data_IF_729121162764
#
_entry.id   IF_729121162764
#
_cell.length_a   1.000
_cell.length_b   1.000
_cell.length_c   1.000
_cell.angle_alpha   90.00
_cell.angle_beta   90.00
_cell.angle_gamma   90.00
#
_symmetry.space_group_name_H-M   'P 1'
#
loop_
_entity.id
_entity.type
_entity.pdbx_description
1 polymer ?
#
# COMPACT_ATOMS: atom_id res chain seq x y z
N UNK A 1 1.11 44.20 51.35
CA UNK A 1 1.76 44.38 50.81
C UNK A 1 0.38 45.35 49.67
N UNK A 2 0.44 46.40 49.34
CA UNK A 2 -0.60 47.43 48.61
C UNK A 2 0.20 46.97 47.26
N UNK A 3 -1.04 46.60 46.49
CA UNK A 3 -0.72 46.45 45.13
C UNK A 3 -1.02 47.94 44.21
N UNK A 4 0.35 48.06 43.28
CA UNK A 4 0.15 49.52 42.82
C UNK A 4 -0.26 49.03 41.77
N UNK A 5 -1.52 50.11 42.14
CA UNK A 5 -2.83 50.63 41.05
C UNK A 5 -2.29 50.75 39.68
N UNK A 6 -0.92 50.88 39.12
CA UNK A 6 -0.62 51.01 37.71
C UNK A 6 -0.43 49.90 36.96
N UNK A 7 -0.08 48.56 37.61
CA UNK A 7 0.57 47.08 37.47
C UNK A 7 -1.17 46.80 36.73
N UNK A 8 -2.22 46.73 38.11
CA UNK A 8 -3.50 46.04 37.06
C UNK A 8 -4.20 46.44 35.56
N UNK A 9 -3.54 47.79 35.53
CA UNK A 9 -4.34 48.23 34.00
C UNK A 9 -3.27 47.60 33.15
N UNK A 10 -2.32 47.29 33.03
CA UNK A 10 -1.61 46.73 31.78
C UNK A 10 -1.06 45.43 31.21
N UNK A 11 -1.69 44.53 32.95
CA UNK A 11 -1.44 43.48 32.51
C UNK A 11 -2.58 42.82 31.49
N UNK A 12 -4.24 43.36 31.45
CA UNK A 12 -5.30 43.31 30.68
C UNK A 12 -4.62 43.10 28.51
N UNK A 13 -3.73 43.96 29.05
CA UNK A 13 -3.06 44.28 27.61
C UNK A 13 -2.09 43.33 27.23
N UNK A 14 -1.04 42.74 28.03
CA UNK A 14 -0.11 42.26 27.86
C UNK A 14 -0.38 40.47 27.84
N UNK A 15 -1.69 40.41 28.16
CA UNK A 15 -2.52 39.25 28.30
C UNK A 15 -2.48 38.73 26.71
N UNK A 16 -3.08 40.08 26.04
CA UNK A 16 -3.23 39.33 24.50
C UNK A 16 -2.05 39.54 23.26
N UNK A 17 -0.85 39.08 24.07
CA UNK A 17 0.08 38.68 23.47
C UNK A 17 0.87 37.55 23.82
N UNK A 18 0.13 36.95 24.45
CA UNK A 18 0.37 35.81 25.11
C UNK A 18 -0.29 34.63 24.59
N UNK A 19 0.30 33.79 23.46
CA UNK A 19 -0.62 32.57 22.69
C UNK A 19 -0.77 31.65 24.12
N UNK A 20 -2.01 31.93 24.68
CA UNK A 20 -3.07 30.97 25.72
C UNK A 20 -3.17 29.28 25.32
N UNK A 21 -3.61 29.55 23.49
CA UNK A 21 -3.28 28.27 22.94
C UNK A 21 -2.00 27.06 22.78
N UNK A 22 -1.08 28.02 22.94
CA UNK A 22 0.09 27.13 22.85
C UNK A 22 0.71 26.75 24.23
N UNK A 23 0.01 26.71 25.25
CA UNK A 23 0.35 26.45 26.80
C UNK A 23 -0.47 24.77 27.13
N UNK A 24 0.98 24.02 27.06
CA UNK A 24 0.28 22.43 27.57
C UNK A 24 -0.94 22.74 28.57
N UNK A 25 -2.20 21.42 28.52
CA UNK A 25 -3.62 21.73 29.24
C UNK A 25 -3.05 21.46 30.49
N UNK A 26 -2.19 21.19 30.89
CA UNK A 26 -1.79 20.23 32.39
C UNK A 26 -1.75 21.67 32.82
N UNK A 27 -0.19 22.63 31.83
CA UNK A 27 -0.31 23.71 32.35
C UNK A 27 -1.30 25.03 32.76
N UNK A 28 -1.79 25.07 31.31
CA UNK A 28 -3.18 25.66 32.32
C UNK A 28 -3.75 25.36 33.57
N UNK A 29 -3.99 24.25 33.59
CA UNK A 29 -4.77 23.78 34.62
C UNK A 29 -3.74 23.74 36.06
N UNK A 30 -2.39 24.33 35.95
CA UNK A 30 -1.53 23.71 37.36
C UNK A 30 -0.81 25.33 37.65
N UNK A 31 -0.13 25.66 36.63
CA UNK A 31 0.27 26.92 36.73
C UNK A 31 -0.65 28.15 36.29
N UNK A 32 -1.94 27.86 35.67
CA UNK A 32 -2.09 29.62 34.74
C UNK A 32 -3.66 29.73 35.78
N UNK A 33 -4.56 28.79 35.91
CA UNK A 33 -6.17 28.70 36.37
C UNK A 33 -5.37 29.21 38.33
N UNK A 34 -5.07 28.58 39.14
CA UNK A 34 -4.95 29.44 40.15
C UNK A 34 -3.67 30.93 40.48
N UNK A 35 -3.55 31.32 39.33
CA UNK A 35 -3.41 32.90 39.40
C UNK A 35 -4.56 33.70 39.40
N UNK A 36 -5.34 33.16 38.82
CA UNK A 36 -6.85 33.87 38.91
C UNK A 36 -6.98 34.97 37.79
N UNK A 37 -6.16 35.23 36.71
CA UNK A 37 -5.88 36.15 36.19
C UNK A 37 -6.98 35.95 34.35
N UNK A 38 -7.24 34.56 34.72
CA UNK A 38 -7.97 34.96 33.48
C UNK A 38 -9.52 34.15 34.03
N UNK A 39 -10.59 34.22 33.27
CA UNK A 39 -11.90 33.35 34.06
C UNK A 39 -11.64 32.18 33.40
N UNK A 40 -12.18 31.56 34.67
CA UNK A 40 -12.46 30.03 34.41
C UNK A 40 -13.26 29.21 33.29
N UNK A 41 -14.19 30.13 32.90
CA UNK A 41 -14.95 29.43 31.42
C UNK A 41 -14.22 30.19 30.46
N UNK A 42 -13.00 31.38 29.90
CA UNK A 42 -12.10 31.93 29.11
C UNK A 42 -11.09 30.65 28.75
N UNK A 43 -10.69 29.89 30.12
CA UNK A 43 -9.84 28.86 30.30
C UNK A 43 -10.51 27.78 29.68
N UNK A 44 -11.69 27.12 29.90
CA UNK A 44 -12.30 26.27 29.00
C UNK A 44 -12.42 26.16 27.91
N UNK A 45 -12.72 27.49 27.45
CA UNK A 45 -12.96 28.48 25.63
C UNK A 45 -11.55 27.84 25.17
N UNK A 46 -10.01 27.91 25.82
CA UNK A 46 -9.05 27.79 25.54
C UNK A 46 -9.05 26.14 25.35
N UNK A 47 -8.98 25.50 26.48
CA UNK A 47 -9.18 24.20 26.40
C UNK A 47 -9.74 23.81 25.26
N UNK A 48 -10.65 23.94 24.88
CA UNK A 48 -11.57 23.53 23.86
C UNK A 48 -11.51 23.74 22.60
N UNK A 49 -11.26 24.76 22.36
CA UNK A 49 -10.12 25.42 20.98
C UNK A 49 -8.56 24.54 20.86
N UNK A 50 -7.78 24.51 21.77
CA UNK A 50 -6.75 23.29 21.99
C UNK A 50 -7.37 21.65 21.23
N UNK A 51 -8.32 21.44 21.83
CA UNK A 51 -8.90 20.36 21.13
C UNK A 51 -9.61 19.98 20.10
N UNK A 52 -10.39 20.74 19.50
CA UNK A 52 -10.61 21.01 18.16
C UNK A 52 -9.42 21.12 17.38
N UNK A 53 -8.59 22.55 17.76
CA UNK A 53 -7.23 22.41 16.37
C UNK A 53 -6.65 20.76 16.49
N UNK A 54 -6.44 20.11 17.77
CA UNK A 54 -5.83 18.95 17.60
C UNK A 54 -6.45 17.94 17.10
N UNK A 55 -8.08 18.04 16.98
CA UNK A 55 -8.72 17.39 16.02
C UNK A 55 -8.50 17.35 14.85
N UNK A 56 -7.94 18.47 14.34
CA UNK A 56 -8.08 18.45 12.75
C UNK A 56 -6.81 18.22 11.87
N UNK A 57 -7.21 17.22 11.46
CA UNK A 57 -6.04 16.21 10.53
C UNK A 57 -5.07 16.90 10.32
N UNK A 58 -3.47 17.14 10.59
CA UNK A 58 -2.22 17.28 9.92
C UNK A 58 -2.47 16.83 8.30
N UNK A 59 -1.70 17.96 7.29
CA UNK A 59 -1.81 17.60 6.10
C UNK A 59 -0.12 18.25 5.57
N UNK A 60 0.26 16.51 5.43
CA UNK A 60 1.76 16.81 4.24
C UNK A 60 1.62 16.06 3.31
N UNK A 61 2.10 16.95 2.25
CA UNK A 61 2.14 16.34 1.12
C UNK A 61 3.45 15.35 0.89
N UNK A 62 3.05 14.00 -0.18
CA UNK A 62 4.57 13.28 0.09
C UNK A 62 5.37 13.27 0.73
N UNK A 63 5.02 13.30 2.32
CA UNK A 63 5.76 12.78 3.21
C UNK A 63 5.68 12.01 4.01
N UNK A 64 6.40 11.01 4.43
CA UNK A 64 6.75 9.51 5.06
C UNK A 64 6.11 10.39 6.49
N UNK A 65 4.59 10.00 6.95
CA UNK A 65 4.21 10.48 8.48
C UNK A 65 5.06 8.95 9.09
N UNK A 66 5.53 8.03 9.14
CA UNK A 66 6.43 6.75 10.04
C UNK A 66 7.60 7.36 10.30
N UNK A 67 8.37 8.48 9.09
CA UNK A 67 9.77 8.50 9.55
C UNK A 67 10.25 9.22 11.04
N UNK A 68 11.31 8.72 11.55
CA UNK A 68 11.83 8.95 12.67
C UNK A 68 11.34 10.72 13.06
N UNK A 69 11.41 11.52 12.15
CA UNK A 69 11.21 12.71 12.00
C UNK A 69 9.84 12.89 12.95
N UNK A 70 8.64 12.15 12.65
CA UNK A 70 7.44 12.08 13.35
C UNK A 70 7.08 11.33 14.31
N UNK A 71 8.30 10.68 15.33
CA UNK A 71 8.27 10.03 16.12
C UNK A 71 6.89 9.18 16.46
N UNK A 72 6.69 8.06 15.43
CA UNK A 72 5.63 6.93 15.25
C UNK A 72 6.40 6.17 16.42
N UNK A 73 5.92 5.49 16.36
CA UNK A 73 5.80 4.11 17.43
C UNK A 73 4.51 2.68 17.13
N UNK A 74 5.62 1.36 17.06
CA UNK A 74 4.68 0.50 16.93
C UNK A 74 4.37 -0.01 18.22
N UNK A 75 3.02 -0.38 17.90
CA UNK A 75 2.18 -0.62 19.49
C UNK A 75 2.14 -1.88 19.55
N UNK A 76 1.63 -2.80 18.41
CA UNK A 76 1.90 -4.46 18.39
C UNK A 76 2.54 -4.74 17.53
N UNK A 77 3.01 -5.98 17.08
CA UNK A 77 3.60 -6.83 16.53
C UNK A 77 5.20 -7.13 16.68
N UNK A 78 6.13 -7.91 16.50
CA UNK A 78 7.58 -8.09 17.18
C UNK A 78 8.30 -6.79 17.08
N UNK A 79 8.99 -6.65 17.68
CA UNK A 79 9.58 -5.49 17.96
C UNK A 79 8.87 -3.87 18.61
N UNK A 80 8.07 -4.46 19.63
CA UNK A 80 7.18 -3.60 20.28
C UNK A 80 8.30 -2.83 21.81
N UNK A 81 9.01 -3.10 21.49
CA UNK A 81 10.47 -2.90 22.42
C UNK A 81 10.95 -1.51 21.92
N UNK A 82 11.00 -1.22 20.15
CA UNK A 82 11.86 -0.60 20.20
C UNK A 82 11.54 0.56 19.00
N UNK A 83 11.74 1.71 18.71
CA UNK A 83 11.12 2.76 18.06
C UNK A 83 11.35 2.37 17.06
N UNK A 84 10.10 3.54 16.14
CA UNK A 84 9.62 3.90 15.18
C UNK A 84 10.14 2.56 13.73
N UNK A 85 9.43 2.59 11.89
CA UNK A 85 8.97 1.25 11.42
C UNK A 85 11.03 1.30 11.28
N UNK A 86 11.22 -0.14 11.29
CA UNK A 86 12.77 -0.23 11.04
C UNK A 86 13.47 0.46 9.76
N UNK A 87 14.53 1.05 9.46
CA UNK A 87 14.76 1.39 7.47
C UNK A 87 15.67 0.70 7.98
N UNK A 88 16.85 0.07 8.64
CA UNK A 88 17.28 -1.29 7.89
C UNK A 88 17.33 -2.57 9.01
N UNK A 89 17.42 -3.66 8.56
CA UNK A 89 17.29 -5.53 9.03
C UNK A 89 16.56 -5.67 9.97
N UNK A 90 15.60 -5.17 10.52
CA UNK A 90 14.25 -5.13 11.13
C UNK A 90 13.37 -5.50 10.77
N UNK A 91 12.40 -6.54 11.46
CA UNK A 91 11.47 -6.73 9.91
C UNK A 91 9.70 -6.51 11.37
N UNK A 92 8.97 -5.66 11.07
CA UNK A 92 7.38 -5.81 11.58
C UNK A 92 6.81 -7.38 11.43
N UNK A 93 6.74 -8.21 12.30
CA UNK A 93 5.81 -9.54 12.19
C UNK A 93 5.22 -9.61 13.63
N UNK A 94 4.36 -10.68 12.72
CA UNK A 94 2.90 -11.01 13.87
C UNK A 94 2.57 -12.71 13.28
N UNK A 95 2.53 -13.78 14.28
CA UNK A 95 1.80 -14.86 13.58
C UNK A 95 0.55 -14.45 13.25
N UNK A 96 -0.07 -15.23 12.02
CA UNK A 96 -0.96 -15.32 11.19
C UNK A 96 -1.94 -16.42 11.92
N UNK A 97 -1.72 -17.48 12.50
CA UNK A 97 -2.52 -18.46 13.01
C UNK A 97 -3.35 -17.64 14.25
N UNK A 98 -2.61 -17.13 14.61
CA UNK A 98 -3.49 -16.07 16.01
C UNK A 98 -3.93 -14.70 15.24
N UNK A 99 -5.28 -15.07 15.21
CA UNK A 99 -6.36 -13.74 14.90
C UNK A 99 -6.19 -12.70 15.83
N UNK A 100 -5.84 -12.62 17.06
CA UNK A 100 -5.45 -11.77 17.69
C UNK A 100 -4.58 -10.68 17.44
N UNK A 101 -3.27 -11.42 16.80
CA UNK A 101 -2.15 -10.84 16.51
C UNK A 101 -2.39 -10.04 15.34
N UNK A 102 -1.55 -8.83 15.03
CA UNK A 102 -1.69 -7.79 14.26
C UNK A 102 -0.39 -6.78 14.57
N UNK A 103 0.42 -6.22 13.23
CA UNK A 103 1.18 -5.07 13.56
C UNK A 103 0.64 -3.79 13.32
N UNK A 104 0.48 -3.12 14.33
CA UNK A 104 -0.14 -2.16 14.78
C UNK A 104 0.85 -0.97 15.23
N UNK A 105 1.16 0.64 14.39
CA UNK A 105 1.15 1.42 14.81
C UNK A 105 0.56 2.59 14.71
N UNK A 106 1.29 3.89 16.26
CA UNK A 106 0.34 4.77 15.89
C UNK A 106 1.43 6.02 15.77
N UNK A 107 0.99 6.94 14.90
CA UNK A 107 1.60 7.83 14.31
C UNK A 107 1.68 9.58 15.04
N UNK A 108 1.24 9.11 16.15
CA UNK A 108 1.89 10.35 17.18
C UNK A 108 0.30 11.61 17.09
N UNK A 109 0.12 11.78 15.77
CA UNK A 109 -0.83 12.49 15.39
C UNK A 109 -2.04 12.28 14.79
N UNK A 110 -2.80 13.02 14.70
CA UNK A 110 -3.92 12.64 13.45
C UNK A 110 -3.12 13.02 12.44
N UNK A 111 -3.21 12.35 10.78
CA UNK A 111 -2.65 12.66 9.26
C UNK A 111 -3.89 12.86 8.90
N UNK A 112 -4.09 13.75 7.62
CA UNK A 112 -5.19 12.93 6.16
C UNK A 112 -3.82 12.08 5.95
N UNK A 113 -4.44 10.82 5.44
CA UNK A 113 -3.68 10.32 4.54
C UNK A 113 -4.39 9.24 3.66
N UNK A 114 -3.94 9.07 2.57
CA UNK A 114 -5.02 7.89 1.72
C UNK A 114 -3.69 7.39 0.81
N UNK A 115 -2.82 7.22 1.06
CA UNK A 115 -1.74 6.10 0.56
C UNK A 115 -0.58 5.06 1.43
N UNK A 116 -0.08 4.39 1.23
CA UNK A 116 0.38 3.01 2.54
C UNK A 116 1.14 2.94 1.11
N UNK A 117 2.73 2.42 1.47
CA UNK A 117 3.63 1.57 0.66
C UNK A 117 4.32 0.28 1.98
N UNK A 118 4.28 -0.67 1.67
CA UNK A 118 4.47 -2.02 2.42
C UNK A 118 5.24 -2.82 2.11
N UNK A 119 6.46 -3.23 2.50
CA UNK A 119 7.49 -4.74 1.76
C UNK A 119 7.19 -5.38 2.24
N UNK A 120 6.39 -6.61 1.59
CA UNK A 120 6.56 -8.02 2.30
C UNK A 120 8.11 -8.60 2.13
N UNK A 121 8.52 -8.71 3.51
CA UNK A 121 10.41 -9.52 3.33
C UNK A 121 10.73 -11.09 2.98
N UNK A 122 9.27 -11.95 3.06
CA UNK A 122 9.42 -13.07 2.19
C UNK A 122 8.19 -13.73 1.92
N UNK A 123 8.02 -14.37 0.86
CA UNK A 123 6.56 -15.41 0.49
C UNK A 123 5.53 -14.84 0.10
N UNK A 124 4.75 -15.43 -0.16
CA UNK A 124 3.16 -14.85 -0.63
C UNK A 124 2.33 -14.79 0.25
N UNK A 125 1.65 -13.49 0.75
CA UNK A 125 0.93 -13.24 1.71
C UNK A 125 -0.66 -12.96 1.29
N UNK A 126 -1.52 -12.96 1.37
CA UNK A 126 -2.86 -12.68 1.65
C UNK A 126 -2.65 -11.10 3.08
N UNK A 127 -3.52 -9.94 2.85
CA UNK A 127 -3.68 -9.15 4.36
C UNK A 127 -4.62 -8.60 4.25
N UNK A 128 -4.76 -8.00 5.18
CA UNK A 128 -5.58 -6.49 4.98
C UNK A 128 -5.31 -5.29 5.81
N UNK A 129 -5.50 -4.16 6.09
CA UNK A 129 -5.35 -2.94 6.50
C UNK A 129 -6.52 -2.33 7.02
N UNK A 130 -6.18 -1.93 8.11
CA UNK A 130 -7.74 -0.90 9.01
C UNK A 130 -6.81 -0.09 9.63
N UNK A 131 -7.04 1.32 9.39
CA UNK A 131 -6.97 2.77 9.94
C UNK A 131 -8.29 3.08 11.17
N UNK A 132 -7.42 3.84 11.89
CA UNK A 132 -8.45 4.37 13.24
C UNK A 132 -7.71 5.89 13.03
N UNK A 133 -8.78 6.58 14.17
CA UNK A 133 -8.30 7.58 14.75
C UNK A 133 -8.22 7.89 16.64
N UNK A 134 -8.85 6.89 16.78
CA UNK A 134 -8.44 7.19 18.37
C UNK A 134 -7.97 5.57 18.72
N UNK A 135 -7.56 3.94 18.42
CA UNK A 135 -7.22 3.40 18.38
C UNK A 135 -8.32 2.00 19.26
N UNK A 136 -9.72 2.47 18.65
CA UNK A 136 -10.97 2.33 19.26
C UNK A 136 -11.86 1.40 18.01
N UNK A 137 -12.05 2.68 17.43
CA UNK A 137 -13.20 2.30 16.01
C UNK A 137 -12.11 2.44 14.84
N UNK A 138 -12.39 1.07 14.44
CA UNK A 138 -11.17 0.67 12.91
C UNK A 138 -11.91 0.60 11.94
N UNK A 139 -11.52 1.36 10.71
CA UNK A 139 -12.00 1.36 9.30
C UNK A 139 -11.33 0.35 8.59
N UNK A 140 -11.67 -0.61 7.81
CA UNK A 140 -10.95 -1.30 6.76
C UNK A 140 -10.80 -0.47 5.43
N UNK A 141 -9.63 -0.46 5.26
CA UNK A 141 -9.10 0.50 4.18
C UNK A 141 -9.10 -0.34 2.79
N UNK A 142 -8.51 -1.72 2.96
CA UNK A 142 -8.26 -2.71 2.41
C UNK A 142 -8.71 -3.68 2.48
N UNK A 143 -8.91 -4.96 1.64
CA UNK A 143 -9.06 -6.77 2.39
C UNK A 143 -8.45 -7.38 0.57
N UNK A 144 -6.84 -7.32 1.37
CA UNK A 144 -6.56 -8.17 -0.12
C UNK A 144 -6.24 -9.86 0.51
N UNK A 145 -6.99 -9.90 1.79
CA UNK A 145 -7.01 -11.92 2.38
C UNK A 145 -6.62 -12.83 1.36
N UNK A 146 -7.34 -12.31 0.02
CA UNK A 146 -7.84 -13.44 -1.09
C UNK A 146 -6.77 -13.80 -2.05
N UNK A 147 -6.17 -12.44 -1.96
CA UNK A 147 -4.92 -12.41 -3.04
C UNK A 147 -3.74 -12.82 -2.72
N UNK A 148 -2.49 -13.14 -3.14
CA UNK A 148 -1.32 -13.63 -3.21
C UNK A 148 -0.39 -12.65 -3.67
N UNK A 149 0.08 -11.87 -2.73
CA UNK A 149 0.70 -10.71 -2.70
C UNK A 149 2.35 -11.09 -2.58
N UNK A 150 2.93 -10.52 -2.80
CA UNK A 150 4.48 -10.36 -2.42
C UNK A 150 5.19 -8.81 -2.44
N UNK A 151 6.41 -8.86 -1.94
CA UNK A 151 7.76 -7.51 -2.25
C UNK A 151 7.01 -6.50 -2.37
N UNK A 152 6.76 -5.31 -2.72
CA UNK A 152 6.24 -3.93 -2.45
C UNK A 152 5.23 -3.44 -2.96
N UNK A 153 3.91 -3.23 -2.28
CA UNK A 153 2.83 -3.28 -1.99
C UNK A 153 2.54 -1.21 -1.92
N UNK A 154 1.97 -1.37 -3.22
CA UNK A 154 1.24 0.41 -3.01
C UNK A 154 -0.24 0.50 -2.74
N UNK A 155 -0.60 0.72 -1.94
CA UNK A 155 -2.19 1.00 -1.42
C UNK A 155 -2.72 2.21 -1.63
N UNK A 156 -3.97 2.57 -2.08
CA UNK A 156 -4.63 3.98 -2.16
C UNK A 156 -5.86 3.27 -2.04
N UNK A 157 -6.36 4.40 -0.88
CA UNK A 157 -7.56 4.37 -0.67
C UNK A 157 -8.34 5.87 -0.20
N UNK A 158 -9.37 5.39 -0.29
CA UNK A 158 -9.88 7.52 -0.03
C UNK A 158 -9.38 8.19 1.34
N UNK A 159 -8.84 9.24 0.54
CA UNK A 159 -8.60 10.31 1.84
C UNK A 159 -9.47 10.11 3.37
N UNK A 160 -8.60 10.25 4.12
CA UNK A 160 -9.58 9.86 5.66
C UNK A 160 -8.17 10.60 6.97
N UNK A 161 -8.89 11.19 7.74
CA UNK A 161 -7.71 11.18 9.23
C UNK A 161 -7.76 9.69 9.60
N UNK A 162 -6.19 9.30 9.90
CA UNK A 162 -5.59 8.32 10.72
C UNK A 162 -4.49 8.83 11.39
N UNK A 163 -4.54 7.96 12.89
CA UNK A 163 -3.54 8.24 13.82
C UNK A 163 -2.93 6.90 13.93
N UNK A 164 -3.98 5.90 13.58
CA UNK A 164 -3.43 4.65 13.81
C UNK A 164 -3.50 3.35 12.41
N UNK A 165 -2.33 2.41 12.48
CA UNK A 165 -2.43 1.58 11.08
C UNK A 165 -2.28 0.72 11.66
N UNK A 166 -3.16 -0.48 11.72
CA UNK A 166 -3.34 -2.12 11.74
C UNK A 166 -3.26 -2.76 10.51
N UNK A 167 -2.64 -3.52 10.72
CA UNK A 167 -2.32 -4.79 9.33
C UNK A 167 -1.93 -6.28 9.73
N UNK A 168 -3.17 -6.95 8.94
CA UNK A 168 -3.30 -8.35 9.48
C UNK A 168 -2.50 -9.33 8.46
N UNK A 169 -1.69 -9.81 7.91
CA UNK A 169 -1.36 -10.77 7.36
C UNK A 169 -2.11 -12.63 7.05
N UNK A 170 -2.24 -12.83 5.85
CA UNK A 170 -3.26 -14.34 6.51
C UNK A 170 -2.38 -15.09 5.06
N UNK A 171 -1.77 -16.12 5.71
CA UNK A 171 -1.09 -17.00 4.92
C UNK A 171 -1.94 -18.52 5.30
N UNK A 172 -2.41 -19.33 4.82
CA UNK A 172 -2.41 -20.94 5.09
C UNK A 172 -1.27 -21.87 5.39
N UNK A 173 0.07 -21.45 4.91
CA UNK A 173 1.27 -22.35 4.75
C UNK A 173 1.97 -21.67 5.14
N UNK A 174 2.08 -20.67 5.71
CA UNK A 174 2.99 -19.96 6.54
C UNK A 174 2.34 -19.36 7.98
N UNK A 175 3.46 -19.55 9.02
CA UNK A 175 3.04 -18.62 9.87
C UNK A 175 3.32 -17.27 10.71
N UNK A 176 4.37 -16.70 10.16
CA UNK A 176 5.39 -15.55 10.41
C UNK A 176 4.64 -14.63 9.44
N UNK A 177 4.32 -13.63 9.67
CA UNK A 177 3.76 -12.60 8.60
C UNK A 177 4.90 -11.02 8.75
N UNK A 178 5.55 -11.47 8.42
CA UNK A 178 6.68 -10.04 8.30
C UNK A 178 6.53 -8.96 7.26
N UNK A 179 7.42 -8.15 7.41
CA UNK A 179 6.76 -6.42 6.89
C UNK A 179 8.38 -6.09 7.09
N UNK A 180 9.23 -5.01 6.30
CA UNK A 180 10.66 -5.16 5.88
C UNK A 180 10.42 -3.36 6.03
N UNK A 181 9.36 -3.31 5.32
CA UNK A 181 9.39 -1.78 5.30
C UNK A 181 7.62 -1.00 5.41
N UNK A 182 7.32 -0.44 6.09
CA UNK A 182 5.91 0.66 6.25
C UNK A 182 6.14 1.81 6.03
N UNK A 183 5.73 2.74 5.05
CA UNK A 183 5.15 3.79 4.65
C UNK A 183 4.20 4.51 4.64
N UNK A 184 3.69 6.10 5.01
CA UNK A 184 2.98 6.67 4.89
C UNK A 184 2.47 7.72 4.71
N UNK A 185 1.64 8.35 3.48
CA UNK A 185 1.08 9.51 2.73
C UNK A 185 0.34 9.89 2.50
N UNK A 186 0.01 11.06 2.13
CA UNK A 186 -0.82 12.15 1.78
C UNK A 186 -0.17 12.37 0.09
N UNK A 187 -1.13 11.74 -0.72
CA UNK A 187 -0.81 12.43 -1.73
C UNK A 187 -1.98 12.43 -2.98
N UNK A 188 -1.68 13.88 -3.83
CA UNK A 188 -2.70 14.12 -4.65
C UNK A 188 -2.25 13.85 -6.29
N UNK A 189 -1.69 12.72 -6.30
CA UNK A 189 -1.64 12.36 -7.58
C UNK A 189 -1.66 10.88 -7.62
N UNK A 190 -2.52 10.53 -6.65
CA UNK A 190 -2.90 8.85 -6.52
C UNK A 190 -3.41 8.67 -7.56
N UNK A 191 -2.76 7.25 -7.98
CA UNK A 191 -2.94 6.03 -9.22
C UNK A 191 -4.48 6.20 -8.51
N UNK A 192 -5.33 5.67 -9.81
CA UNK A 192 -6.42 5.61 -10.21
C UNK A 192 -6.51 4.17 -9.60
N UNK A 193 -7.69 4.03 -8.61
CA UNK A 193 -8.49 2.30 -8.15
C UNK A 193 -9.67 2.43 -7.79
N UNK A 194 -10.05 1.11 -7.39
CA UNK A 194 -11.99 0.89 -7.29
C UNK A 194 -11.69 1.16 -6.13
N UNK A 195 -12.40 2.13 -5.94
CA UNK A 195 -13.15 2.72 -4.23
C UNK A 195 -13.29 1.70 -3.74
N UNK A 196 -14.15 0.34 -4.02
CA UNK A 196 -15.18 -0.76 -3.33
C UNK A 196 -13.57 -1.69 -3.18
N UNK A 197 -12.97 -1.86 -3.32
CA UNK A 197 -11.69 -2.98 -3.69
C UNK A 197 -10.42 -2.30 -2.77
N UNK A 198 -10.17 -1.05 -3.39
CA UNK A 198 -8.98 -0.35 -3.06
C UNK A 198 -7.80 -0.96 -4.18
N UNK A 199 -7.77 -1.87 -5.39
CA UNK A 199 -7.21 -2.60 -6.34
C UNK A 199 -7.12 -1.27 -7.38
N UNK A 200 -5.57 -1.17 -7.52
CA UNK A 200 -5.18 -0.27 -8.21
C UNK A 200 -5.72 -0.28 -9.50
N UNK A 201 -6.07 0.52 -10.54
CA UNK A 201 -5.89 0.46 -11.87
C UNK A 201 -5.39 1.04 -12.80
N UNK A 202 -4.68 0.19 -13.42
CA UNK A 202 -2.87 0.79 -14.08
C UNK A 202 -3.22 1.24 -15.08
N UNK A 203 -2.36 2.30 -15.14
CA UNK A 203 -2.47 3.23 -16.54
C UNK A 203 -1.49 2.30 -17.51
N UNK A 204 -0.36 2.29 -17.20
CA UNK A 204 1.08 1.51 -17.24
C UNK A 204 1.10 0.37 -17.28
N UNK A 205 2.10 -0.10 -17.77
CA UNK A 205 2.52 -1.84 -17.67
C UNK A 205 2.83 -2.27 -16.71
N UNK A 206 2.38 -3.32 -16.14
CA UNK A 206 2.96 -3.74 -14.64
C UNK A 206 3.69 -5.30 -14.55
N UNK A 207 3.57 -5.62 -15.81
CA UNK A 207 4.57 -6.37 -15.79
C UNK A 207 5.60 -6.40 -16.15
N UNK A 208 6.49 -6.00 -15.55
CA UNK A 208 8.02 -5.33 -15.66
C UNK A 208 8.52 -5.66 -14.34
N UNK A 209 9.64 -6.03 -14.29
CA UNK A 209 10.96 -6.72 -12.70
C UNK A 209 10.90 -5.79 -12.48
N UNK A 210 10.95 -4.59 -12.81
CA UNK A 210 11.23 -2.71 -12.27
C UNK A 210 10.02 -2.78 -10.93
N UNK A 211 8.86 -3.31 -11.51
CA UNK A 211 7.47 -3.37 -10.86
C UNK A 211 6.89 -4.81 -10.18
N UNK A 212 8.33 -5.28 -9.55
CA UNK A 212 8.30 -6.96 -8.85
C UNK A 212 7.67 -7.96 -9.89
N UNK A 213 7.24 -7.93 -11.11
CA UNK A 213 6.48 -9.10 -11.79
C UNK A 213 7.80 -10.19 -12.36
N UNK A 214 7.59 -10.98 -11.65
CA UNK A 214 8.43 -12.26 -12.13
C UNK A 214 7.49 -13.21 -12.88
N UNK A 215 8.34 -14.17 -13.73
CA UNK A 215 8.51 -15.54 -14.30
C UNK A 215 8.99 -16.50 -12.82
N UNK A 216 7.31 -17.02 -12.78
CA UNK A 216 7.68 -18.50 -11.81
C UNK A 216 7.45 -19.52 -12.54
N UNK A 217 6.96 -20.08 -13.45
CA UNK A 217 7.21 -21.10 -14.65
C UNK A 217 7.00 -20.69 -15.85
N UNK A 218 7.98 -21.49 -16.58
CA UNK A 218 8.67 -21.40 -17.99
C UNK A 218 10.57 -21.27 -17.90
N UNK A 219 10.81 -21.32 -18.83
CA UNK A 219 11.93 -21.21 -19.54
C UNK A 219 12.47 -20.01 -20.22
N UNK A 220 12.94 -19.65 -19.25
CA UNK A 220 13.75 -17.92 -19.48
C UNK A 220 14.96 -17.92 -20.67
N UNK A 221 15.29 -17.41 -21.92
CA UNK A 221 15.91 -17.41 -22.54
C UNK A 221 16.81 -16.01 -22.63
N UNK A 222 17.78 -15.49 -22.79
CA UNK A 222 18.66 -14.30 -22.20
C UNK A 222 18.95 -13.57 -21.40
N UNK A 223 17.57 -13.58 -20.89
CA UNK A 223 17.52 -12.71 -19.07
C UNK A 223 16.76 -13.69 -18.12
N UNK A 224 17.33 -13.40 -17.17
CA UNK A 224 16.02 -13.87 -15.35
C UNK A 224 14.86 -13.64 -15.87
N UNK A 225 14.53 -12.73 -16.34
CA UNK A 225 12.74 -13.09 -16.63
C UNK A 225 12.07 -12.70 -17.68
N UNK A 226 13.30 -12.81 -19.03
CA UNK A 226 12.51 -13.34 -20.11
C UNK A 226 11.39 -12.52 -20.92
N UNK A 227 10.34 -12.72 -21.18
CA UNK A 227 9.45 -11.93 -22.03
C UNK A 227 8.82 -10.80 -21.48
N UNK A 228 8.95 -10.38 -20.15
CA UNK A 228 8.83 -9.30 -19.61
C UNK A 228 9.56 -8.03 -19.23
N UNK A 229 10.89 -8.20 -19.64
CA UNK A 229 12.25 -7.64 -19.48
C UNK A 229 12.03 -6.45 -20.26
N UNK A 230 12.08 -5.29 -20.19
CA UNK A 230 11.90 -3.78 -21.39
C UNK A 230 12.65 -3.81 -22.74
N UNK A 231 13.78 -4.58 -23.07
CA UNK A 231 14.65 -5.13 -23.99
C UNK A 231 13.92 -6.27 -24.75
N UNK A 232 12.93 -5.24 -25.75
CA UNK A 232 12.39 -5.92 -26.84
C UNK A 232 13.21 -5.94 -27.75
N UNK A 233 14.06 -7.49 -27.91
CA UNK A 233 14.72 -7.81 -28.55
C UNK A 233 14.49 -9.46 -28.83
N UNK A 234 14.33 -9.40 -30.07
CA UNK A 234 14.05 -10.67 -30.69
C UNK A 234 14.98 -12.08 -30.30
N UNK A 235 16.09 -11.83 -29.29
CA UNK A 235 17.41 -13.02 -28.19
C UNK A 235 16.15 -13.44 -27.17
N UNK A 236 15.55 -12.39 -26.51
CA UNK A 236 15.12 -12.98 -25.04
C UNK A 236 13.53 -13.31 -25.44
N UNK A 237 13.42 -14.21 -24.71
CA UNK A 237 12.01 -15.27 -24.86
C UNK A 237 11.72 -15.50 -23.77
N UNK A 238 10.74 -15.99 -23.44
CA UNK A 238 10.03 -17.26 -22.02
C UNK A 238 9.55 -18.02 -23.14
N UNK A 239 9.67 -19.71 -22.85
CA UNK A 239 9.06 -20.85 -23.40
C UNK A 239 8.66 -21.78 -22.59
N UNK A 240 7.98 -22.43 -22.82
CA UNK A 240 7.39 -23.98 -22.45
C UNK A 240 7.51 -24.94 -23.13
N UNK A 241 7.35 -26.16 -22.25
CA UNK A 241 6.85 -27.26 -22.74
C UNK A 241 5.67 -27.63 -23.16
N UNK A 242 4.88 -27.85 -24.16
CA UNK A 242 3.71 -28.42 -24.32
C UNK A 242 3.45 -30.17 -24.03
N UNK A 243 2.66 -29.94 -22.88
CA UNK A 243 2.26 -30.86 -22.08
C UNK A 243 2.86 -31.51 -20.53
N UNK A 244 4.57 -30.76 -20.39
CA UNK A 244 5.03 -30.57 -19.32
C UNK A 244 5.06 -29.42 -18.63
N UNK A 245 4.93 -28.04 -18.67
CA UNK A 245 4.30 -26.80 -18.24
C UNK A 245 3.80 -25.42 -18.75
N UNK A 246 3.31 -24.97 -18.08
CA UNK A 246 2.88 -23.65 -18.20
C UNK A 246 4.02 -22.40 -18.37
N UNK A 247 3.77 -21.44 -18.79
CA UNK A 247 4.03 -19.86 -18.40
C UNK A 247 3.33 -19.51 -17.62
N UNK A 248 3.92 -18.81 -15.72
CA UNK A 248 3.04 -18.71 -14.93
C UNK A 248 4.21 -17.00 -14.60
N UNK A 249 3.34 -15.95 -15.17
CA UNK A 249 3.49 -14.69 -14.48
C UNK A 249 2.97 -14.18 -13.20
N UNK A 250 3.62 -13.66 -12.11
CA UNK A 250 3.26 -13.51 -10.79
C UNK A 250 3.73 -11.75 -10.96
N UNK A 251 2.44 -11.22 -10.71
CA UNK A 251 2.39 -9.13 -10.51
C UNK A 251 2.66 -9.39 -8.72
N UNK A 252 3.09 -8.12 -8.06
CA UNK A 252 3.98 -8.00 -7.01
C UNK A 252 2.50 -7.93 -5.98
N UNK A 253 1.02 -7.39 -6.59
CA UNK A 253 -0.22 -6.75 -5.99
C UNK A 253 -1.01 -7.42 -7.06
N UNK A 254 -2.56 -7.17 -6.47
CA UNK A 254 -3.39 -7.19 -7.54
C UNK A 254 -3.80 -6.17 -8.06
N UNK A 255 -4.18 -6.32 -9.47
CA UNK A 255 -4.39 -4.83 -10.42
C UNK A 255 -5.64 -5.27 -10.77
N UNK A 256 -6.56 -4.27 -11.13
CA UNK A 256 -7.45 -4.51 -12.14
C UNK A 256 -7.10 -4.35 -13.29
N UNK A 257 -7.34 -5.50 -14.03
CA UNK A 257 -6.66 -5.42 -15.50
C UNK A 257 -7.66 -5.70 -16.30
N UNK A 258 -8.17 -5.17 -17.91
CA UNK A 258 -8.87 -5.34 -19.15
C UNK A 258 -7.93 -6.04 -20.30
N UNK A 259 -6.92 -5.84 -20.18
CA UNK A 259 -5.93 -5.87 -21.64
C UNK A 259 -4.84 -6.89 -21.18
N UNK A 260 -4.33 -7.38 -21.96
CA UNK A 260 -2.68 -7.90 -22.50
C UNK A 260 -2.48 -7.27 -23.73
N UNK A 261 -1.13 -7.59 -23.74
CA UNK A 261 -0.41 -7.73 -24.82
C UNK A 261 0.57 -8.28 -25.24
N UNK A 262 1.13 -9.40 -26.00
CA UNK A 262 1.53 -10.31 -26.31
C UNK A 262 2.69 -10.65 -27.70
N UNK A 263 3.65 -10.98 -27.52
CA UNK A 263 4.44 -11.14 -28.98
C UNK A 263 5.06 -12.53 -29.16
N UNK A 264 4.40 -13.15 -30.44
CA UNK A 264 4.77 -14.23 -30.52
C UNK A 264 5.51 -14.32 -31.67
N UNK A 265 6.31 -15.14 -32.16
CA UNK A 265 6.90 -16.37 -32.97
C UNK A 265 6.63 -16.73 -34.32
N UNK A 266 7.29 -15.98 -35.77
CA UNK A 266 6.50 -16.91 -36.95
C UNK A 266 7.47 -18.65 -36.11
N UNK A 267 6.09 -19.62 -36.55
CA UNK A 267 6.05 -20.47 -37.45
C UNK A 267 5.01 -21.33 -36.90
N UNK A 268 3.99 -22.01 -37.57
CA UNK A 268 2.91 -22.79 -37.78
C UNK A 268 1.21 -22.00 -36.96
N UNK A 269 0.79 -22.86 -37.64
CA UNK A 269 -0.96 -21.85 -36.40
C UNK A 269 -0.91 -23.38 -35.27
N UNK A 270 -0.94 -22.12 -34.41
CA UNK A 270 -1.41 -23.05 -32.48
C UNK A 270 -2.01 -22.17 -32.31
N UNK A 271 -2.61 -23.19 -31.56
CA UNK A 271 -3.93 -22.06 -30.35
C UNK A 271 -2.91 -21.61 -28.96
N UNK A 272 -3.30 -20.69 -28.49
CA UNK A 272 -2.68 -20.48 -27.12
C UNK A 272 -4.10 -20.23 -26.22
N UNK A 273 -3.85 -20.34 -25.07
CA UNK A 273 -5.00 -19.33 -24.08
C UNK A 273 -4.37 -19.00 -23.33
N UNK A 274 -4.92 -17.94 -22.26
CA UNK A 274 -4.60 -17.49 -21.16
C UNK A 274 -5.77 -17.10 -20.43
N UNK A 275 -5.18 -17.62 -18.80
CA UNK A 275 -6.31 -17.61 -18.26
C UNK A 275 -5.22 -16.23 -16.35
N UNK A 276 -6.35 -16.01 -15.99
CA UNK A 276 -5.96 -15.13 -15.22
C UNK A 276 -6.28 -15.82 -13.68
N UNK A 277 -5.85 -15.45 -12.91
CA UNK A 277 -5.85 -15.60 -10.86
C UNK A 277 -5.57 -14.44 -10.08
N UNK A 278 -5.78 -14.88 -9.11
CA UNK A 278 -5.68 -13.99 -7.79
C UNK A 278 -5.15 -14.91 -6.72
N UNK A 279 -4.98 -16.03 -6.81
CA UNK A 279 -4.58 -17.20 -5.46
C UNK A 279 -3.79 -18.21 -6.40
N UNK A 280 -3.60 -18.18 -7.67
CA UNK A 280 -2.39 -19.31 -8.41
C UNK A 280 -3.64 -20.88 -8.48
N UNK A 281 -4.59 -21.18 -7.72
CA UNK A 281 -5.54 -21.90 -7.65
C UNK A 281 -6.82 -21.94 -8.64
N UNK A 282 -7.69 -21.15 -8.53
CA UNK A 282 -8.59 -20.84 -9.59
C UNK A 282 -8.23 -20.28 -10.47
N UNK A 283 -8.56 -20.57 -11.85
CA UNK A 283 -7.85 -20.18 -13.04
C UNK A 283 -9.27 -19.48 -13.79
N UNK A 284 -9.61 -18.65 -14.42
CA UNK A 284 -10.66 -17.77 -15.39
C UNK A 284 -9.80 -17.79 -16.74
N UNK A 285 -10.29 -18.27 -17.53
CA UNK A 285 -9.66 -18.29 -19.31
C UNK A 285 -10.29 -17.03 -19.56
N UNK A 286 -9.22 -16.53 -20.09
CA UNK A 286 -9.55 -14.55 -20.70
C UNK A 286 -9.51 -14.70 -21.97
N UNK A 287 -8.84 -15.62 -23.03
CA UNK A 287 -8.62 -15.80 -24.12
C UNK A 287 -8.62 -17.26 -24.48
N UNK A 288 -9.23 -17.31 -25.79
CA UNK A 288 -8.70 -18.86 -26.44
C UNK A 288 -8.80 -18.83 -27.79
N UNK A 289 -8.17 -18.77 -28.61
CA UNK A 289 -8.11 -18.48 -29.97
C UNK A 289 -6.78 -19.06 -31.13
N UNK A 290 -7.05 -19.63 -32.39
CA UNK A 290 -5.50 -19.86 -32.24
C UNK A 290 -4.91 -18.86 -33.20
N UNK A 291 -3.50 -18.27 -32.38
CA UNK A 291 -3.05 -17.40 -32.48
C UNK A 291 -1.87 -17.18 -33.81
N UNK A 292 -2.17 -16.36 -34.82
CA UNK A 292 -1.41 -16.50 -35.74
C UNK A 292 0.07 -15.05 -35.08
N UNK A 293 0.89 -15.49 -36.15
CA UNK A 293 2.51 -15.02 -35.58
C UNK A 293 2.38 -13.32 -35.17
N UNK A 294 2.92 -12.66 -34.71
CA UNK A 294 3.02 -11.28 -34.61
C UNK A 294 2.21 -10.62 -33.35
N UNK A 295 2.12 -9.45 -33.03
CA UNK A 295 1.76 -8.74 -31.99
C UNK A 295 0.18 -9.17 -31.73
N UNK A 296 -0.53 -9.42 -30.62
CA UNK A 296 -1.76 -9.81 -29.82
C UNK A 296 -2.19 -8.94 -29.34
N UNK A 297 -3.17 -7.99 -29.15
CA UNK A 297 -4.22 -7.67 -27.95
C UNK A 297 -5.25 -8.00 -27.69
N UNK A 298 -5.10 -8.34 -26.57
CA UNK A 298 -6.37 -9.12 -25.87
C UNK A 298 -6.90 -8.53 -25.20
N UNK A 299 -8.42 -8.18 -25.06
CA UNK A 299 -9.21 -7.15 -24.52
C UNK A 299 -9.76 -8.62 -23.43
N UNK A 300 -10.49 -8.58 -22.07
CA UNK A 300 -10.93 -9.05 -21.39
C UNK A 300 -11.56 -8.58 -20.45
N UNK A 301 -13.32 -9.23 -19.74
CA UNK A 301 -13.86 -7.87 -18.82
C UNK A 301 -13.05 -7.62 -17.37
N UNK A 302 -12.94 -6.91 -17.33
CA UNK A 302 -12.06 -5.98 -16.26
C UNK A 302 -12.02 -6.94 -14.82
N UNK A 303 -11.21 -7.57 -15.20
CA UNK A 303 -11.18 -8.11 -12.87
C UNK A 303 -10.33 -8.04 -12.64
N UNK A 304 -9.79 -8.29 -10.97
CA UNK A 304 -8.33 -8.59 -10.39
C UNK A 304 -7.25 -9.91 -10.79
N UNK A 305 -6.49 -9.44 -11.19
CA UNK A 305 -5.21 -10.17 -11.57
C UNK A 305 -3.99 -10.35 -10.72
N UNK A 306 -3.65 -11.22 -10.31
CA UNK A 306 -2.13 -11.44 -9.87
C UNK A 306 -1.19 -12.23 -10.70
N UNK A 307 -1.51 -13.86 -11.21
CA UNK A 307 -1.06 -14.13 -12.21
C UNK A 307 -1.71 -14.00 -13.28
N UNK A 308 -1.37 -14.51 -14.27
CA UNK A 308 -1.39 -15.25 -15.83
C UNK A 308 -0.55 -16.20 -15.98
N UNK A 309 -1.48 -17.20 -16.50
CA UNK A 309 -1.07 -17.71 -16.86
C UNK A 309 -1.03 -18.46 -18.72
N UNK A 310 -0.05 -18.68 -19.74
CA UNK A 310 0.17 -19.07 -20.71
C UNK A 310 0.62 -19.82 -21.40
N UNK A 311 -0.48 -20.96 -22.06
CA UNK A 311 -0.76 -22.50 -22.50
C UNK A 311 -0.85 -22.07 -23.90
N UNK A 312 0.27 -23.09 -24.53
CA UNK A 312 0.46 -22.85 -25.85
C UNK A 312 0.14 -24.81 -26.36
N UNK A 313 -0.68 -25.15 -27.28
CA UNK A 313 -1.56 -26.30 -27.44
C UNK A 313 -0.72 -27.29 -28.45
N UNK A 314 0.36 -26.37 -29.14
CA UNK A 314 0.62 -27.80 -30.66
C UNK A 314 2.60 -28.13 -30.51
N UNK A 315 3.19 -27.10 -29.78
CA UNK A 315 4.78 -26.50 -30.17
C UNK A 315 4.70 -25.70 -29.11
N UNK A 316 6.16 -25.61 -28.39
CA UNK A 316 6.55 -24.98 -27.80
C UNK A 316 6.77 -23.67 -28.14
N UNK A 317 6.27 -22.56 -27.62
CA UNK A 317 6.08 -21.40 -28.07
C UNK A 317 7.03 -20.48 -27.56
N UNK A 318 7.96 -19.82 -28.11
CA UNK A 318 8.50 -18.38 -27.71
C UNK A 318 7.75 -17.24 -27.78
N UNK A 319 8.26 -16.54 -26.37
CA UNK A 319 7.21 -15.79 -25.82
C UNK A 319 8.24 -14.62 -25.66
N UNK A 320 8.08 -12.95 -26.69
CA UNK A 320 9.15 -12.42 -26.92
C UNK A 320 8.75 -10.95 -26.06
N UNK A 321 7.63 -10.97 -25.86
CA UNK A 321 6.83 -9.82 -25.00
C UNK A 321 6.07 -10.13 -23.83
N UNK A 322 5.30 -9.13 -23.04
CA UNK A 322 4.63 -9.46 -22.31
C UNK A 322 4.56 -8.01 -21.46
N UNK A 323 3.32 -7.79 -21.81
CA UNK A 323 2.52 -5.74 -21.19
C UNK A 323 1.16 -6.14 -20.53
N UNK A 324 0.71 -6.07 -19.56
CA UNK A 324 -0.03 -5.81 -19.04
C UNK A 324 -0.62 -5.21 -18.14
N UNK A 325 -1.38 -3.43 -18.11
CA UNK A 325 -2.34 -3.30 -19.06
C UNK A 325 -1.53 -3.56 -20.27
N UNK A 326 -2.45 -3.44 -21.58
CA UNK A 326 -1.72 -3.42 -22.73
C UNK A 326 -1.51 -1.84 -23.36
N UNK A 327 -0.74 -1.07 -23.71
CA UNK A 327 -0.78 0.39 -23.94
C UNK A 327 -1.27 -0.01 -25.17
N UNK A 328 -2.64 1.59 -25.70
CA UNK A 328 -2.94 1.71 -26.80
C UNK A 328 -2.13 1.83 -27.94
N UNK A 329 -2.28 1.20 -28.69
CA UNK A 329 -1.73 1.95 -30.30
C UNK A 329 -2.03 3.25 -30.20
N UNK A 330 -1.09 4.03 -30.68
CA UNK A 330 -0.94 5.67 -30.53
C UNK A 330 -1.62 5.50 -32.13
#
# INVERSE_FOLDING_TARGET
MKANPSESAQFPKLLKHIKLNAIAVHDLVTAVRPLKLIDDKDLLDIVYEQAEAAAKPIELLNCNVLSYEYSSKVLAGGLSSFFTVPEEDEVLQHHSSDVNENITVDLRHLYKLNHLVMELANGDWGYWIEVSEDNVNWTRVVDYSKYVCRTVQRVYFKERPVRYIRIHGTNPADDMFEISRLEAYYTEDALDFDPKTGIVIPSDNVALPEKDAIILQGINHGTRHGMIDSAKNDEICTYHEVGINDIILQLAQPYLLDSISLWLTKADLCSCFIEVSTDKINWTRVFTELVTCGYQLIKFVKQPVVFVKLTGCCRSKYFFHFECPAKPEI
#
